data_IF_683367302299
#
_entry.id   IF_683367302299
#
_cell.length_a   1.000
_cell.length_b   1.000
_cell.length_c   1.000
_cell.angle_alpha   90.00
_cell.angle_beta   90.00
_cell.angle_gamma   90.00
#
_symmetry.space_group_name_H-M   'P 1'
#
loop_
_entity.id
_entity.type
_entity.pdbx_description
1 polymer ?
#
# COMPACT_ATOMS: atom_id res chain seq x y z
N UNK A 1 -3.06 -27.79 -11.84
CA UNK A 1 -2.08 -27.32 -10.08
C UNK A 1 -2.48 -26.20 -9.80
N UNK A 2 -3.47 -25.73 -8.86
CA UNK A 2 -3.81 -24.29 -8.68
C UNK A 2 -2.81 -23.74 -7.95
N UNK A 3 -2.18 -22.59 -7.85
CA UNK A 3 -1.14 -22.23 -7.20
C UNK A 3 -2.07 -21.15 -6.17
N UNK A 4 -2.45 -21.80 -4.99
CA UNK A 4 -3.25 -21.24 -3.76
C UNK A 4 -2.46 -20.39 -3.06
N UNK A 5 -3.11 -18.56 -3.56
CA UNK A 5 -2.74 -17.55 -2.94
C UNK A 5 -2.54 -17.51 -1.37
N UNK A 6 -1.72 -17.03 -0.33
CA UNK A 6 -2.04 -16.99 0.69
C UNK A 6 -2.82 -15.11 1.44
N UNK A 7 -3.91 -15.48 1.82
CA UNK A 7 -4.56 -14.03 2.52
C UNK A 7 -3.57 -13.61 3.35
N UNK A 8 -3.14 -12.24 3.01
CA UNK A 8 -2.05 -11.91 4.48
C UNK A 8 -2.94 -10.96 5.43
N UNK A 9 -3.97 -10.13 4.44
CA UNK A 9 -4.54 -9.21 4.79
C UNK A 9 -6.14 -8.97 4.89
N UNK A 10 -6.80 -8.65 5.75
CA UNK A 10 -8.17 -8.48 5.50
C UNK A 10 -9.02 -7.44 6.44
N UNK A 11 -9.69 -6.48 5.74
CA UNK A 11 -10.12 -5.43 6.93
C UNK A 11 -11.62 -4.62 5.87
N UNK A 12 -12.16 -3.83 6.67
CA UNK A 12 -12.61 -2.51 6.25
C UNK A 12 -12.33 -2.34 4.96
N UNK A 13 -12.69 -2.49 3.65
CA UNK A 13 -12.35 -1.89 2.44
C UNK A 13 -11.47 -3.09 1.84
N UNK A 14 -11.05 -4.03 2.11
CA UNK A 14 -10.27 -4.71 0.88
C UNK A 14 -9.88 -5.92 1.43
N UNK A 15 -9.20 -6.61 1.13
CA UNK A 15 -8.31 -8.05 0.81
C UNK A 15 -7.19 -7.67 0.10
N UNK A 16 -5.95 -8.33 0.88
CA UNK A 16 -4.72 -8.65 0.07
C UNK A 16 -3.76 -9.75 0.40
N UNK A 17 -3.39 -10.61 -0.93
CA UNK A 17 -3.00 -11.56 -1.01
C UNK A 17 -1.71 -11.82 -1.54
N UNK A 18 -0.66 -12.60 -1.31
CA UNK A 18 0.74 -12.87 -1.58
C UNK A 18 0.59 -14.29 -1.81
N UNK A 19 1.85 -14.58 -3.33
CA UNK A 19 2.77 -15.42 -3.48
C UNK A 19 3.84 -15.39 -3.69
N UNK A 20 4.54 -16.34 -2.20
CA UNK A 20 6.08 -16.25 -2.45
C UNK A 20 6.64 -16.97 -3.72
N UNK A 21 7.92 -16.68 -3.55
CA UNK A 21 8.85 -17.22 -4.80
C UNK A 21 8.74 -19.11 -4.89
N UNK A 22 8.69 -19.20 -3.71
CA UNK A 22 8.36 -21.10 -3.60
C UNK A 22 7.05 -21.19 -4.11
N UNK A 23 5.82 -20.54 -4.08
CA UNK A 23 4.91 -20.70 -4.57
C UNK A 23 4.59 -20.71 -6.28
N UNK A 24 5.52 -20.11 -6.80
CA UNK A 24 5.52 -20.16 -8.36
C UNK A 24 6.19 -20.49 -9.08
N UNK A 25 5.71 -21.34 -10.31
CA UNK A 25 6.65 -22.09 -11.30
C UNK A 25 7.67 -20.78 -11.94
N UNK A 26 7.85 -19.64 -12.01
CA UNK A 26 8.85 -18.79 -12.20
C UNK A 26 9.99 -17.91 -11.09
N UNK A 27 11.06 -18.77 -11.00
CA UNK A 27 12.17 -18.35 -10.19
C UNK A 27 11.88 -17.11 -8.75
N UNK A 28 13.04 -16.25 -8.56
CA UNK A 28 12.86 -15.29 -7.51
C UNK A 28 11.55 -14.33 -7.44
N UNK A 29 10.81 -14.28 -7.73
CA UNK A 29 9.94 -13.09 -7.78
C UNK A 29 8.52 -13.42 -6.67
N UNK A 30 8.22 -12.50 -6.18
CA UNK A 30 7.14 -12.51 -5.95
C UNK A 30 5.84 -12.36 -6.42
N UNK A 31 4.43 -12.87 -6.06
CA UNK A 31 3.14 -11.77 -6.24
C UNK A 31 2.59 -11.20 -4.98
N UNK A 32 1.39 -10.40 -5.40
CA UNK A 32 0.87 -9.74 -5.06
C UNK A 32 -0.49 -9.21 -5.84
N UNK A 33 -1.99 -10.05 -5.05
CA UNK A 33 -3.30 -9.12 -5.66
C UNK A 33 -4.00 -8.34 -4.47
N UNK A 34 -4.19 -7.64 -4.95
CA UNK A 34 -5.02 -6.25 -3.73
C UNK A 34 -6.35 -6.54 -5.03
N UNK A 35 -7.28 -6.53 -3.75
CA UNK A 35 -8.75 -6.10 -3.94
C UNK A 35 -9.37 -5.74 -3.25
N UNK A 36 -9.52 -3.92 -3.60
CA UNK A 36 -10.49 -2.96 -3.51
C UNK A 36 -12.10 -3.12 -3.41
N UNK A 37 -12.42 -3.20 -2.28
CA UNK A 37 -14.07 -2.86 -2.26
C UNK A 37 -14.82 -1.86 -3.27
N UNK A 38 -15.86 -1.66 -3.08
CA UNK A 38 -16.22 0.21 -3.47
C UNK A 38 -15.77 1.29 -2.92
N UNK A 39 -15.49 2.16 -3.90
CA UNK A 39 -14.68 3.34 -2.86
C UNK A 39 -13.85 3.06 -2.03
N UNK A 40 -13.03 1.40 -1.72
CA UNK A 40 -12.00 1.78 -0.74
C UNK A 40 -11.00 2.42 -0.96
N UNK A 41 -9.75 2.39 -0.31
CA UNK A 41 -8.60 3.38 -0.64
C UNK A 41 -7.69 2.23 -0.30
N UNK A 42 -6.22 1.75 -1.19
CA UNK A 42 -5.24 1.25 -0.02
C UNK A 42 -4.16 2.48 0.37
N UNK A 43 -4.01 2.50 1.73
CA UNK A 43 -3.15 3.57 2.22
C UNK A 43 -1.89 4.01 1.06
N UNK A 44 -1.45 5.03 1.29
CA UNK A 44 -0.02 5.05 0.80
C UNK A 44 1.00 4.24 1.25
N UNK A 45 1.92 3.48 0.33
CA UNK A 45 2.79 2.27 0.65
C UNK A 45 3.85 2.87 -0.52
N UNK A 46 5.22 2.23 -0.20
CA UNK A 46 6.53 2.12 -0.58
C UNK A 46 6.87 0.32 -0.90
N UNK A 47 7.50 0.18 -1.95
CA UNK A 47 8.28 -1.31 -1.97
C UNK A 47 9.88 -0.87 -1.68
N UNK A 48 10.50 -1.73 -1.39
CA UNK A 48 11.67 -1.78 -1.72
C UNK A 48 12.63 -2.71 -2.94
N UNK A 49 11.55 -2.93 -4.26
CA UNK A 49 11.87 -3.78 -5.09
C UNK A 49 12.64 -2.70 -6.42
N UNK A 50 14.02 -3.01 -7.21
CA UNK A 50 14.71 -2.13 -8.08
C UNK A 50 13.71 -1.50 -9.33
N UNK A 51 13.47 -0.38 -9.46
CA UNK A 51 13.23 0.17 -11.21
C UNK A 51 13.36 1.39 -11.55
N UNK A 52 13.54 2.26 -12.02
CA UNK A 52 13.73 3.86 -12.43
C UNK A 52 12.35 4.48 -12.67
N UNK A 53 12.29 5.62 -11.74
CA UNK A 53 11.43 6.63 -12.07
C UNK A 53 10.58 7.65 -12.72
N UNK A 54 9.38 7.50 -12.77
CA UNK A 54 8.11 8.49 -13.36
C UNK A 54 7.10 8.61 -12.27
N UNK A 55 6.99 9.71 -12.32
CA UNK A 55 5.59 9.82 -10.86
C UNK A 55 4.20 9.75 -11.99
N UNK A 56 3.45 9.29 -11.82
CA UNK A 56 2.12 8.67 -12.46
C UNK A 56 0.86 9.44 -11.10
N UNK A 57 0.06 10.25 -11.41
CA UNK A 57 -1.44 10.73 -11.47
C UNK A 57 -2.49 10.33 -12.26
N UNK A 58 -3.21 8.92 -12.31
CA UNK A 58 -4.02 8.53 -13.56
C UNK A 58 -5.02 7.77 -13.01
N UNK A 59 -6.04 7.75 -13.37
CA UNK A 59 -7.47 7.10 -13.73
C UNK A 59 -6.38 5.61 -14.31
N UNK A 60 -6.60 4.26 -13.82
CA UNK A 60 -6.32 3.25 -14.04
C UNK A 60 -7.42 2.34 -14.35
N UNK A 61 -7.83 1.46 -15.61
CA UNK A 61 -8.54 0.82 -15.70
C UNK A 61 -8.76 -0.91 -16.02
N UNK A 62 -9.40 -1.62 -16.12
CA UNK A 62 -8.80 -2.96 -16.71
C UNK A 62 -7.69 -2.80 -17.90
N UNK A 63 -6.74 -3.88 -17.72
CA UNK A 63 -5.80 -4.16 -19.18
C UNK A 63 -4.68 -3.00 -19.00
N UNK A 64 -5.10 -2.14 -17.83
CA UNK A 64 -3.34 -0.93 -18.02
C UNK A 64 -2.30 -1.86 -17.16
N UNK A 65 -1.21 -1.86 -17.50
CA UNK A 65 0.04 -2.13 -17.05
C UNK A 65 1.30 -0.57 -16.92
N UNK A 66 1.35 -0.95 -15.57
CA UNK A 66 2.51 0.08 -15.69
C UNK A 66 3.56 -0.43 -14.29
N UNK A 67 4.44 0.18 -14.19
CA UNK A 67 5.50 -0.18 -12.96
C UNK A 67 5.99 0.84 -12.42
N UNK A 68 5.95 0.41 -10.76
CA UNK A 68 5.83 1.17 -9.73
C UNK A 68 7.69 1.26 -9.53
N UNK A 69 7.99 2.46 -9.94
CA UNK A 69 9.95 2.15 -8.97
C UNK A 69 9.65 2.07 -7.69
N UNK A 70 11.13 1.89 -7.12
CA UNK A 70 11.18 1.31 -5.87
C UNK A 70 11.43 2.89 -5.47
N UNK A 71 11.11 2.84 -3.72
CA UNK A 71 10.60 3.64 -3.18
C UNK A 71 9.66 4.77 -3.65
N UNK A 72 8.88 4.21 -4.71
CA UNK A 72 7.74 5.37 -4.81
C UNK A 72 6.42 4.87 -4.25
N UNK A 73 6.06 6.04 -3.35
CA UNK A 73 4.97 5.93 -2.73
C UNK A 73 3.86 5.60 -3.11
N UNK A 74 2.95 4.74 -3.29
CA UNK A 74 1.85 4.55 -4.14
C UNK A 74 0.32 4.20 -3.39
N UNK A 75 -0.62 4.95 -3.69
CA UNK A 75 -2.09 5.10 -3.29
C UNK A 75 -2.87 4.58 -4.13
N UNK A 76 -3.87 4.01 -3.67
CA UNK A 76 -4.84 3.50 -4.74
C UNK A 76 -6.42 4.13 -4.25
N UNK A 77 -7.18 4.25 -4.68
CA UNK A 77 -8.60 4.41 -4.65
C UNK A 77 -9.65 3.77 -5.73
N UNK A 78 -10.40 2.86 -5.15
CA UNK A 78 -10.99 2.17 -5.92
C UNK A 78 -12.06 3.02 -6.17
N UNK A 79 -12.78 2.77 -7.47
CA UNK A 79 -14.06 3.13 -8.15
C UNK A 79 -15.37 2.52 -7.71
N UNK A 80 -16.47 3.20 -8.03
CA UNK A 80 -17.79 2.39 -7.25
C UNK A 80 -17.92 1.07 -7.72
N UNK A 81 -17.39 0.08 -8.64
CA UNK A 81 -17.45 -0.68 -9.40
C UNK A 81 -16.70 -1.81 -8.66
N UNK A 82 -15.50 -1.15 -8.26
CA UNK A 82 -13.97 -2.02 -6.86
C UNK A 82 -12.86 -1.96 -7.71
N UNK A 83 -11.89 -1.95 -7.38
CA UNK A 83 -10.92 -2.36 -8.10
C UNK A 83 -10.10 -3.62 -7.54
N UNK A 84 -9.68 -4.62 -8.44
CA UNK A 84 -8.81 -5.61 -8.85
C UNK A 84 -7.21 -5.24 -9.29
N UNK A 85 -6.40 -5.26 -8.44
CA UNK A 85 -5.24 -4.81 -8.87
C UNK A 85 -3.87 -5.87 -8.48
N UNK A 86 -3.34 -6.50 -9.74
CA UNK A 86 -2.06 -7.61 -9.32
C UNK A 86 -0.87 -6.66 -9.79
N UNK A 87 0.03 -7.30 -8.91
CA UNK A 87 1.68 -6.52 -9.17
C UNK A 87 2.60 -7.98 -9.09
N UNK A 88 3.61 -7.71 -10.14
CA UNK A 88 4.81 -8.64 -10.13
C UNK A 88 5.68 -7.85 -9.45
N UNK A 89 6.37 -8.66 -8.24
CA UNK A 89 7.35 -8.09 -7.52
C UNK A 89 8.60 -8.72 -7.76
N UNK A 90 9.59 -8.19 -8.42
CA UNK A 90 10.65 -8.31 -8.85
C UNK A 90 11.82 -8.87 -7.31
N UNK A 91 11.70 -8.96 -6.46
CA UNK A 91 12.47 -8.86 -5.43
C UNK A 91 12.11 -10.33 -4.48
N UNK A 92 12.27 -11.15 -4.04
CA UNK A 92 11.75 -11.87 -2.94
C UNK A 92 11.85 -11.52 -1.51
N UNK A 93 10.70 -11.60 -0.76
CA UNK A 93 10.92 -10.92 0.40
C UNK A 93 10.67 -9.93 0.57
N UNK A 94 9.62 -9.15 -0.37
CA UNK A 94 9.60 -7.61 -0.31
C UNK A 94 9.03 -6.86 0.72
N UNK A 95 9.58 -6.24 1.67
CA UNK A 95 9.37 -5.13 2.82
C UNK A 95 8.56 -4.46 2.09
N UNK A 96 6.51 -4.08 2.19
CA UNK A 96 6.32 -3.11 2.35
C UNK A 96 5.90 -2.12 3.47
N UNK A 97 6.43 -0.74 3.58
CA UNK A 97 5.95 0.08 4.80
C UNK A 97 4.88 1.52 3.79
N UNK A 98 4.26 1.18 5.10
CA UNK A 98 3.14 2.19 5.26
C UNK A 98 3.54 3.49 5.38
N UNK A 99 2.72 4.63 4.85
CA UNK A 99 2.99 6.09 5.08
C UNK A 99 1.34 6.46 6.14
N UNK A 100 0.41 5.66 6.45
CA UNK A 100 -0.24 6.18 7.44
C UNK A 100 -0.92 4.55 7.70
N UNK A 101 -2.34 4.42 8.78
CA UNK A 101 -2.59 3.63 9.82
C UNK A 101 -2.05 3.35 10.69
N UNK A 102 -2.31 2.01 11.27
CA UNK A 102 -1.65 1.98 12.80
C UNK A 102 -0.27 1.47 12.52
N UNK A 103 0.76 0.97 11.46
CA UNK A 103 2.45 0.34 11.41
C UNK A 103 2.70 1.99 10.71
N UNK A 104 2.15 2.76 10.86
CA UNK A 104 2.51 4.00 9.99
C UNK A 104 4.04 4.70 10.17
N UNK A 105 4.62 4.64 9.60
CA UNK A 105 6.16 5.37 9.92
C UNK A 105 6.06 6.66 10.74
N UNK A 106 5.39 7.22 10.60
CA UNK A 106 5.01 8.79 11.38
C UNK A 106 4.77 8.41 13.04
N UNK A 107 4.50 7.26 13.03
CA UNK A 107 4.12 6.91 14.23
C UNK A 107 5.83 6.37 15.29
N UNK A 108 6.71 5.91 14.49
CA UNK A 108 8.00 6.03 14.76
C UNK A 108 8.82 7.10 14.86
N UNK A 109 8.49 7.90 14.43
CA UNK A 109 9.23 9.43 14.33
C UNK A 109 8.54 10.40 16.04
N UNK A 110 9.63 11.02 16.66
CA UNK A 110 9.25 11.99 17.77
C UNK A 110 8.40 12.79 17.00
N UNK A 111 8.15 13.67 18.22
CA UNK A 111 7.14 15.12 18.15
C UNK A 111 7.66 15.87 17.92
N UNK A 112 9.00 15.76 18.19
CA UNK A 112 9.49 17.35 17.53
C UNK A 112 10.33 17.50 15.94
N UNK A 113 10.67 15.81 16.32
CA UNK A 113 11.24 15.26 14.66
C UNK A 113 9.91 16.14 13.54
N UNK A 114 8.66 15.52 14.01
CA UNK A 114 7.44 15.86 12.57
C UNK A 114 7.67 17.17 13.14
N UNK A 115 7.45 17.76 14.26
CA UNK A 115 7.10 19.81 14.36
C UNK A 115 8.24 20.22 13.29
N UNK A 116 9.44 19.91 13.54
CA UNK A 116 10.42 20.43 13.10
C UNK A 116 11.09 20.62 11.24
N UNK A 117 10.27 19.18 10.85
CA UNK A 117 9.86 18.36 9.52
C UNK A 117 8.80 19.06 8.16
N UNK A 118 8.05 19.36 9.38
CA UNK A 118 6.65 20.05 8.78
C UNK A 118 6.24 21.11 8.84
N UNK A 119 7.16 21.70 9.75
CA UNK A 119 7.34 23.25 10.38
C UNK A 119 5.36 23.59 10.92
N UNK A 120 5.49 22.73 11.77
CA UNK A 120 3.94 22.90 12.38
C UNK A 120 4.25 22.81 14.16
N UNK A 121 2.84 23.62 14.73
CA UNK A 121 2.85 23.68 16.29
C UNK A 121 2.74 22.30 16.57
N UNK A 122 2.53 21.91 17.78
CA UNK A 122 1.93 20.91 19.01
C UNK A 122 1.16 19.85 18.74
N UNK A 123 -0.27 21.17 18.33
CA UNK A 123 -1.49 20.65 17.95
C UNK A 123 -1.42 20.26 16.93
N UNK A 124 -1.35 20.64 15.60
CA UNK A 124 -1.58 20.15 14.79
C UNK A 124 -0.57 18.55 14.49
N UNK A 125 0.67 18.45 15.19
CA UNK A 125 1.02 17.75 14.96
C UNK A 125 0.74 16.08 15.71
N UNK A 126 0.09 16.70 16.83
CA UNK A 126 -0.96 15.64 18.13
C UNK A 126 -2.11 15.60 16.62
N UNK A 127 -2.80 16.38 16.25
CA UNK A 127 -3.88 16.22 15.12
C UNK A 127 -3.97 15.20 14.27
N UNK A 128 -2.51 15.10 13.61
CA UNK A 128 -1.54 14.39 12.26
C UNK A 128 -1.07 12.87 12.87
N UNK A 129 -0.73 12.67 13.62
CA UNK A 129 -0.69 11.60 14.63
C UNK A 129 -2.10 10.98 14.96
N UNK A 130 -2.86 11.08 15.52
CA UNK A 130 -3.89 10.70 16.23
C UNK A 130 -4.38 10.08 15.21
N UNK A 131 -4.77 10.62 13.79
CA UNK A 131 -5.87 10.31 13.28
C UNK A 131 -5.34 8.89 12.15
N UNK A 132 -6.70 7.95 11.92
CA UNK A 132 -6.65 6.98 11.33
C UNK A 132 -5.45 6.14 11.56
N UNK A 133 -5.52 6.01 13.14
CA UNK A 133 -4.80 5.51 13.44
C UNK A 133 -4.77 3.33 14.23
N UNK A 134 -6.24 3.23 13.49
CA UNK A 134 -6.64 1.75 13.78
C UNK A 134 -6.45 0.60 12.71
N UNK A 135 -6.59 1.31 11.24
CA UNK A 135 -6.25 0.39 10.07
C UNK A 135 -4.99 0.08 9.56
N UNK A 136 -4.48 -0.76 9.12
CA UNK A 136 -3.56 -1.18 8.73
C UNK A 136 -3.06 -0.83 7.35
N UNK A 137 -4.16 -1.24 6.50
CA UNK A 137 -3.89 -1.30 5.01
C UNK A 137 -5.11 -0.96 3.90
N UNK A 138 -6.07 -1.17 4.87
CA UNK A 138 -7.20 -0.19 4.09
C UNK A 138 -7.78 0.88 4.70
N UNK A 139 -8.55 1.47 4.07
CA UNK A 139 -9.82 2.30 4.64
C UNK A 139 -10.98 1.81 4.05
N UNK A 140 -12.17 1.75 4.58
CA UNK A 140 -12.97 1.91 3.68
C UNK A 140 -13.89 3.50 3.56
N UNK A 141 -14.89 3.24 2.22
CA UNK A 141 -15.59 4.45 1.97
C UNK A 141 -16.01 5.40 2.99
N UNK A 142 -15.90 6.51 2.97
CA UNK A 142 -16.10 7.42 3.73
C UNK A 142 -17.60 7.56 3.87
N UNK A 143 -18.57 7.32 5.10
CA UNK A 143 -19.87 7.39 4.97
C UNK A 143 -20.49 8.23 4.20
#
# INVERSE_FOLDING_TARGET
>A
MEMLAKKVYEGNGGSYYSWSPAELPQGNIGAAKLALDKNGFALPRYSDDPLRPSVLETTVKAVNLFIVPRFFVVSKIADPDGLEWFSIISTPNTIFTHLAGSSSVWKALSPSVLQAAFNVDPEVEQLFRSKRTADAIFFPPPN
#
